data_IF_847607224602
#
_entry.id   IF_847607224602
#
_cell.length_a   1.000
_cell.length_b   1.000
_cell.length_c   1.000
_cell.angle_alpha   90.00
_cell.angle_beta   90.00
_cell.angle_gamma   90.00
#
_symmetry.space_group_name_H-M   'P 1'
#
loop_
_entity.id
_entity.type
_entity.pdbx_description
1 polymer ?
#
# COMPACT_ATOMS: atom_id res chain seq x y z
N UNK A 1 -3.54 2.17 -7.33
CA UNK A 1 -3.55 0.88 -6.28
C UNK A 1 -3.46 -0.83 -6.88
N UNK A 2 -4.60 -0.98 -7.80
CA UNK A 2 -4.63 -2.57 -8.03
C UNK A 2 -3.10 -3.10 -8.48
N UNK A 3 -2.52 -2.18 -9.73
CA UNK A 3 -1.34 -2.25 -10.57
C UNK A 3 0.08 -2.47 -9.30
N UNK A 4 -0.01 -1.40 -8.29
CA UNK A 4 0.89 -1.02 -7.53
C UNK A 4 0.70 -2.85 -6.32
N UNK A 5 -0.35 -2.75 -6.13
CA UNK A 5 -0.15 -4.02 -5.03
C UNK A 5 0.03 -5.14 -5.67
N UNK A 6 0.13 -5.62 -7.30
CA UNK A 6 0.17 -6.24 -7.73
C UNK A 6 1.34 -6.64 -8.03
N UNK A 7 2.02 -5.41 -8.69
CA UNK A 7 3.91 -5.00 -8.74
C UNK A 7 4.24 -5.35 -7.42
N UNK A 8 3.88 -5.15 -6.57
CA UNK A 8 4.36 -5.62 -5.06
C UNK A 8 4.38 -6.90 -4.45
N UNK A 9 3.16 -7.37 -5.17
CA UNK A 9 3.04 -8.89 -5.37
C UNK A 9 4.11 -9.88 -6.18
N UNK A 10 4.27 -9.41 -7.19
CA UNK A 10 5.00 -9.81 -8.07
C UNK A 10 6.71 -9.77 -8.38
N UNK A 11 7.00 -8.70 -7.84
CA UNK A 11 8.49 -8.22 -7.48
C UNK A 11 9.15 -8.89 -6.33
N UNK A 12 8.11 -9.68 -5.57
CA UNK A 12 8.89 -10.14 -3.88
C UNK A 12 9.61 -11.92 -4.42
N UNK A 13 8.62 -12.72 -5.20
CA UNK A 13 9.20 -13.71 -5.58
C UNK A 13 10.84 -13.57 -6.37
N UNK A 14 10.95 -12.44 -7.16
CA UNK A 14 11.67 -12.10 -7.94
C UNK A 14 13.21 -11.75 -7.25
N UNK A 15 12.92 -10.89 -6.06
CA UNK A 15 13.67 -10.51 -5.38
C UNK A 15 14.27 -11.39 -4.41
N UNK A 16 13.06 -12.58 -4.05
CA UNK A 16 14.09 -13.52 -2.54
C UNK A 16 14.64 -14.61 -3.72
N UNK A 17 13.73 -15.09 -4.94
CA UNK A 17 14.94 -15.67 -6.14
C UNK A 17 16.36 -15.19 -6.00
N UNK A 18 16.49 -14.23 -6.40
CA UNK A 18 17.52 -13.25 -7.05
C UNK A 18 18.54 -13.30 -5.66
N UNK A 19 18.41 -12.96 -4.66
CA UNK A 19 19.36 -12.21 -3.36
C UNK A 19 19.23 -12.60 -2.28
N UNK A 20 18.16 -13.89 -2.46
CA UNK A 20 18.15 -14.94 -1.23
C UNK A 20 17.52 -13.82 0.04
N UNK A 21 16.98 -14.59 0.98
CA UNK A 21 16.30 -13.93 2.09
C UNK A 21 16.57 -12.82 3.06
N UNK A 22 17.82 -13.12 3.22
CA UNK A 22 18.78 -12.41 3.93
C UNK A 22 19.05 -11.17 3.06
N UNK A 23 19.32 -10.24 4.26
CA UNK A 23 19.91 -9.05 3.59
C UNK A 23 21.80 -8.73 3.28
N UNK A 24 21.99 -9.83 3.23
CA UNK A 24 23.57 -10.36 2.99
C UNK A 24 23.92 -10.40 1.68
N UNK A 25 23.99 -9.46 1.06
CA UNK A 25 24.50 -9.32 -0.78
C UNK A 25 25.49 -10.43 -0.76
N UNK A 26 25.13 -11.72 -1.21
CA UNK A 26 25.82 -12.73 -1.79
C UNK A 26 25.82 -11.95 -3.28
N UNK A 27 26.99 -11.30 -3.16
CA UNK A 27 28.15 -10.93 -4.73
C UNK A 27 27.05 -11.29 -6.09
N UNK A 28 25.92 -10.65 -6.11
CA UNK A 28 25.33 -11.14 -7.52
C UNK A 28 24.43 -10.30 -7.52
N UNK A 29 25.22 -9.16 -8.63
CA UNK A 29 24.56 -8.47 -9.88
C UNK A 29 23.68 -9.03 -10.67
N UNK A 30 22.74 -9.50 -10.93
CA UNK A 30 21.22 -10.07 -11.73
C UNK A 30 21.04 -8.70 -12.38
N UNK A 31 21.51 -9.26 -13.47
CA UNK A 31 20.95 -7.93 -14.60
C UNK A 31 21.95 -6.86 -14.57
N UNK A 32 23.33 -6.33 -13.95
CA UNK A 32 23.95 -5.89 -13.87
C UNK A 32 23.80 -5.00 -12.57
N UNK A 33 22.71 -5.04 -11.39
CA UNK A 33 22.12 -4.49 -10.74
C UNK A 33 22.14 -5.12 -9.43
N UNK A 34 22.54 -4.55 -8.04
CA UNK A 34 22.54 -5.00 -6.91
C UNK A 34 21.05 -5.23 -6.05
N UNK A 35 21.23 -5.31 -4.71
CA UNK A 35 20.19 -5.25 -4.18
C UNK A 35 19.57 -4.75 -3.81
N UNK A 36 19.90 -3.04 -3.76
CA UNK A 36 19.61 -2.04 -3.21
C UNK A 36 18.28 -1.48 -4.30
N UNK A 37 19.01 -1.87 -5.58
CA UNK A 37 18.25 -1.16 -6.70
C UNK A 37 17.31 -2.25 -6.63
N UNK A 38 16.96 -3.62 -6.72
CA UNK A 38 16.08 -4.22 -6.53
C UNK A 38 14.89 -4.26 -5.29
N UNK A 39 15.80 -3.68 -4.37
CA UNK A 39 14.69 -2.92 -3.41
C UNK A 39 13.90 -2.00 -3.60
N UNK A 40 14.69 -1.15 -4.08
CA UNK A 40 14.27 0.37 -5.09
C UNK A 40 13.09 0.21 -5.83
N UNK A 41 13.19 -1.05 -6.61
CA UNK A 41 12.29 -1.28 -7.26
C UNK A 41 10.81 -1.75 -7.06
N UNK A 42 11.04 -2.77 -5.57
CA UNK A 42 10.05 -3.32 -5.22
C UNK A 42 9.27 -2.03 -4.27
N UNK A 43 9.79 -1.31 -3.21
CA UNK A 43 8.90 -0.29 -3.41
C UNK A 43 8.11 1.54 -3.46
N UNK A 44 9.49 1.49 -4.50
CA UNK A 44 9.02 2.59 -5.41
C UNK A 44 8.08 2.81 -6.26
N UNK A 45 8.48 2.15 -7.43
CA UNK A 45 7.02 2.50 -8.36
C UNK A 45 5.41 1.63 -7.97
N UNK A 46 5.39 0.93 -7.10
CA UNK A 46 4.67 -0.03 -6.59
C UNK A 46 3.94 0.83 -5.58
N UNK A 47 4.74 1.66 -4.80
CA UNK A 47 4.18 3.43 -4.01
C UNK A 47 3.60 3.90 -4.70
N UNK A 48 4.49 4.44 -5.79
CA UNK A 48 3.90 5.76 -6.68
C UNK A 48 2.53 5.46 -7.38
N UNK A 49 2.56 3.94 -7.81
CA UNK A 49 0.77 3.20 -8.45
C UNK A 49 -0.08 3.15 -7.48
N UNK A 50 0.36 3.09 -6.01
CA UNK A 50 -0.53 3.28 -4.70
C UNK A 50 -1.15 4.56 -4.66
N UNK A 51 0.06 5.25 -4.58
CA UNK A 51 -0.42 6.87 -4.43
C UNK A 51 -1.47 7.64 -5.35
N UNK A 52 -1.05 7.29 -6.81
CA UNK A 52 -2.05 7.70 -8.15
C UNK A 52 -3.43 7.13 -8.01
N UNK A 53 -3.41 5.81 -7.49
CA UNK A 53 -5.00 5.39 -7.27
C UNK A 53 -5.84 5.60 -5.93
N UNK A 54 -4.44 6.35 -5.33
CA UNK A 54 -5.18 6.71 -3.99
C UNK A 54 -6.17 8.47 -4.41
N UNK A 55 -5.21 9.06 -5.16
CA UNK A 55 -5.40 10.69 -5.70
C UNK A 55 -6.39 10.26 -6.30
N UNK A 56 -6.50 9.16 -7.34
CA UNK A 56 -8.22 8.94 -7.99
C UNK A 56 -9.32 9.03 -7.63
N UNK A 57 -8.67 8.72 -6.22
CA UNK A 57 -10.17 7.81 -5.40
C UNK A 57 -10.71 9.51 -4.02
N UNK A 58 -9.55 10.07 -3.94
CA UNK A 58 -9.48 11.57 -3.09
C UNK A 58 -11.41 11.55 -2.36
N UNK A 59 -12.04 12.32 -3.84
CA UNK A 59 -12.98 12.48 -3.70
C UNK A 59 -14.14 11.68 -2.47
N UNK A 60 -13.33 9.88 -2.59
CA UNK A 60 -14.73 9.07 -2.46
C UNK A 60 -14.15 8.76 -0.93
N UNK A 61 -13.00 9.06 -0.48
CA UNK A 61 -12.28 8.45 0.79
C UNK A 61 -12.44 9.88 1.87
N UNK A 62 -12.48 11.39 0.93
CA UNK A 62 -12.44 12.37 2.08
C UNK A 62 -14.02 13.51 2.09
N UNK A 63 -14.61 13.26 1.00
CA UNK A 63 -15.44 13.98 0.41
C UNK A 63 -16.36 13.94 1.56
N UNK A 64 -16.78 12.78 1.98
CA UNK A 64 -18.56 13.25 3.52
C UNK A 64 -17.67 12.41 4.78
N UNK A 65 -16.70 12.35 4.90
CA UNK A 65 -16.22 11.63 6.09
C UNK A 65 -15.28 12.94 7.25
N UNK A 66 -15.21 14.24 6.62
CA UNK A 66 -14.88 15.37 7.30
C UNK A 66 -13.48 15.60 7.36
N UNK A 67 -12.72 16.54 8.07
CA UNK A 67 -11.53 16.96 8.47
C UNK A 67 -10.18 15.70 8.51
N UNK A 68 -10.84 14.42 9.86
CA UNK A 68 -10.28 13.64 10.52
C UNK A 68 -10.50 12.60 9.34
N UNK A 69 -10.68 12.46 8.17
CA UNK A 69 -10.31 11.37 6.93
C UNK A 69 -9.26 12.74 5.97
N UNK A 70 -9.35 13.55 6.13
CA UNK A 70 -8.62 14.50 5.19
C UNK A 70 -7.15 14.38 5.85
N UNK A 71 -7.31 13.93 6.72
CA UNK A 71 -5.53 14.23 8.34
C UNK A 71 -5.11 12.93 7.10
N UNK A 72 -5.65 11.86 7.71
CA UNK A 72 -6.00 10.14 7.53
C UNK A 72 -5.22 10.19 6.09
N UNK A 73 -5.48 11.16 5.48
CA UNK A 73 -5.54 10.94 3.88
C UNK A 73 -3.75 11.72 3.23
N UNK A 74 -4.07 12.90 4.20
CA UNK A 74 -2.68 13.14 3.93
C UNK A 74 -1.97 12.66 4.45
N UNK A 75 -1.46 11.92 5.70
CA UNK A 75 -0.44 11.23 6.20
C UNK A 75 -0.55 10.07 5.49
N UNK A 76 -1.47 8.96 4.73
CA UNK A 76 -1.28 7.85 3.79
C UNK A 76 -0.51 8.56 2.35
N UNK A 77 -0.57 9.84 2.12
CA UNK A 77 0.31 10.37 1.12
C UNK A 77 1.65 10.55 1.43
N UNK A 78 1.90 11.18 2.26
CA UNK A 78 3.15 11.49 2.90
C UNK A 78 3.52 10.36 3.12
N UNK A 79 3.35 8.99 3.91
CA UNK A 79 3.86 8.08 4.38
C UNK A 79 4.42 7.02 3.28
N UNK A 80 3.39 7.28 1.61
CA UNK A 80 3.34 6.05 0.33
C UNK A 80 4.05 7.32 -0.57
N UNK A 81 3.88 8.49 -0.50
CA UNK A 81 4.75 9.31 -1.37
C UNK A 81 6.72 9.81 -1.15
N UNK A 82 6.45 10.18 0.41
CA UNK A 82 7.98 10.41 0.26
C UNK A 82 8.85 8.78 0.17
N UNK A 83 8.42 7.98 0.97
CA UNK A 83 9.50 6.50 0.78
C UNK A 83 9.84 6.08 -0.92
N UNK A 84 8.52 6.34 -1.98
CA UNK A 84 8.78 5.55 -2.99
C UNK A 84 9.49 6.91 -3.97
N UNK A 85 9.28 7.92 -3.93
CA UNK A 85 10.19 9.33 -4.18
C UNK A 85 11.92 8.94 -3.72
N UNK A 86 12.21 8.62 -2.33
CA UNK A 86 13.27 8.78 -1.70
C UNK A 86 14.28 6.91 -2.41
N UNK A 87 13.44 6.12 -2.65
CA UNK A 87 13.98 5.01 -2.97
C UNK A 87 14.17 4.88 -4.67
N UNK A 88 13.16 5.53 -5.13
CA UNK A 88 13.67 5.70 -6.53
C UNK A 88 14.93 6.59 -6.87
N UNK A 89 14.69 7.41 -6.34
CA UNK A 89 16.23 8.96 -6.39
C UNK A 89 17.49 8.04 -5.42
N UNK A 90 17.63 7.42 -5.05
CA UNK A 90 18.55 6.70 -4.36
C UNK A 90 18.94 5.30 -4.15
N UNK A 91 18.16 4.59 -5.29
CA UNK A 91 18.33 3.85 -5.82
C UNK A 91 18.46 2.56 -4.38
N UNK A 92 17.92 2.69 -3.28
CA UNK A 92 18.26 2.13 -2.24
C UNK A 92 16.65 2.12 -1.10
N UNK A 93 16.81 0.99 -0.74
CA UNK A 93 15.80 0.51 0.46
C UNK A 93 15.80 1.21 1.74
N UNK A 94 15.40 2.58 1.50
CA UNK A 94 15.24 3.32 3.11
C UNK A 94 14.43 2.31 3.54
N UNK A 95 14.78 1.81 4.97
CA UNK A 95 14.25 1.57 6.55
C UNK A 95 12.82 2.62 6.68
N UNK A 96 11.98 1.30 6.75
CA UNK A 96 10.46 2.24 6.89
C UNK A 96 9.41 2.99 7.81
N UNK A 97 11.05 4.12 7.71
CA UNK A 97 10.67 5.52 9.02
C UNK A 97 8.98 5.95 9.26
N UNK A 98 8.34 6.13 7.93
CA UNK A 98 7.37 6.65 7.59
C UNK A 98 6.20 5.58 7.75
N UNK A 99 6.61 4.17 7.93
CA UNK A 99 5.29 3.37 8.12
C UNK A 99 4.44 3.57 9.13
N UNK A 100 4.53 3.85 10.18
CA UNK A 100 4.00 4.15 11.33
C UNK A 100 2.99 5.73 10.79
N UNK A 101 3.46 7.04 10.20
CA UNK A 101 2.36 7.71 9.60
C UNK A 101 1.75 6.99 8.52
N UNK A 102 2.04 6.09 8.16
CA UNK A 102 1.19 5.26 6.89
C UNK A 102 0.44 5.17 7.84
N UNK A 103 0.57 4.07 8.27
CA UNK A 103 -0.56 3.21 8.93
C UNK A 103 -1.85 4.13 10.09
N UNK A 104 -1.10 4.70 10.36
CA UNK A 104 -1.85 5.88 10.99
C UNK A 104 -3.11 6.45 10.02
N UNK A 105 -2.47 6.79 9.00
CA UNK A 105 -3.36 8.02 7.91
C UNK A 105 -4.25 6.55 7.65
N UNK A 106 -3.96 5.27 7.41
CA UNK A 106 -5.09 4.45 7.02
C UNK A 106 -6.05 4.25 8.06
N UNK A 107 -5.66 4.19 9.68
CA UNK A 107 -6.68 3.87 10.88
C UNK A 107 -7.72 4.82 10.49
N UNK A 108 -7.11 6.36 10.13
CA UNK A 108 -7.45 7.38 10.48
C UNK A 108 -8.88 7.75 9.52
N UNK A 109 -8.08 7.27 8.21
CA UNK A 109 -9.72 6.97 7.25
C UNK A 109 -10.18 6.41 7.15
N UNK A 110 -10.20 5.08 8.11
CA UNK A 110 -10.98 3.64 8.25
C UNK A 110 -12.42 4.29 9.10
N UNK A 111 -11.64 4.98 10.27
CA UNK A 111 -12.62 4.91 11.39
C UNK A 111 -13.14 6.21 10.94
N UNK A 112 -12.78 7.57 10.76
CA UNK A 112 -13.42 8.60 10.00
C UNK A 112 -14.49 8.18 8.74
N UNK A 113 -14.68 7.46 8.13
CA UNK A 113 -15.34 7.07 7.31
C UNK A 113 -16.86 5.97 7.82
N UNK A 114 -16.59 5.25 9.05
CA UNK A 114 -17.35 4.32 9.88
C UNK A 114 -18.86 4.70 9.73
N UNK A 115 -19.05 6.02 9.81
CA UNK A 115 -20.63 6.60 9.55
C UNK A 115 -20.97 6.49 7.94
N UNK A 116 -20.52 6.89 7.12
CA UNK A 116 -20.39 7.66 5.75
C UNK A 116 -20.27 6.68 4.64
N UNK A 117 -21.71 6.37 4.82
CA UNK A 117 -21.99 5.52 2.91
C UNK A 117 -20.75 5.47 1.97
N UNK A 118 -19.90 6.37 1.57
CA UNK A 118 -19.03 6.73 0.98
C UNK A 118 -17.70 5.40 1.16
N UNK A 119 -18.00 4.40 2.12
CA UNK A 119 -16.76 3.18 2.11
C UNK A 119 -17.39 2.00 2.42
N UNK A 120 -17.40 0.49 2.13
CA UNK A 120 -17.95 -0.36 2.62
C UNK A 120 -17.10 -0.63 3.90
N UNK A 121 -18.00 -1.65 4.44
CA UNK A 121 -17.07 -2.44 6.22
C UNK A 121 -16.16 -3.21 5.37
N UNK A 122 -15.91 -3.84 4.41
CA UNK A 122 -15.31 -4.58 3.77
C UNK A 122 -13.96 -3.56 3.18
N UNK A 123 -14.29 -2.29 2.75
CA UNK A 123 -13.12 -1.53 2.42
C UNK A 123 -12.24 -0.95 3.64
N UNK A 124 -13.14 -0.73 4.51
CA UNK A 124 -12.89 -0.09 5.67
C UNK A 124 -12.19 -1.01 6.60
N UNK A 125 -12.53 -2.44 6.71
CA UNK A 125 -11.89 -3.43 7.16
C UNK A 125 -9.91 -3.94 6.74
N UNK A 126 -10.22 -3.42 5.01
CA UNK A 126 -9.35 -3.70 4.77
C UNK A 126 -7.80 -2.16 5.11
N UNK A 127 -8.39 -1.34 5.12
CA UNK A 127 -7.82 0.33 5.34
C UNK A 127 -6.95 -0.38 7.13
N UNK A 128 -8.19 -0.39 7.77
CA UNK A 128 -7.64 -0.50 8.86
C UNK A 128 -6.61 -1.91 8.95
N UNK A 129 -6.59 -3.04 8.85
CA UNK A 129 -5.84 -4.33 8.22
C UNK A 129 -4.28 -4.00 7.80
N UNK A 130 -3.98 -3.22 7.25
CA UNK A 130 -3.02 -2.73 6.12
C UNK A 130 -2.68 -1.82 7.14
N UNK A 131 -2.98 -0.47 7.51
CA UNK A 131 -2.73 0.02 8.65
C UNK A 131 -1.78 -1.06 10.07
N UNK A 132 -2.98 -1.92 10.45
CA UNK A 132 -1.59 -3.00 11.38
C UNK A 132 -1.06 -3.60 11.24
N UNK A 133 -1.03 -4.32 9.54
CA UNK A 133 0.07 -4.87 9.27
C UNK A 133 1.74 -3.45 8.95
N UNK A 134 1.30 -2.76 8.53
CA UNK A 134 2.35 -1.74 8.53
C UNK A 134 3.35 -1.38 10.08
N UNK A 135 2.60 -1.17 11.06
CA UNK A 135 2.55 -1.15 12.37
C UNK A 135 3.33 -2.41 13.26
N UNK A 136 2.80 -3.43 12.89
CA UNK A 136 3.52 -5.04 13.05
C UNK A 136 5.09 -4.77 11.81
N UNK A 137 4.77 -4.62 11.04
CA UNK A 137 5.97 -4.59 10.39
C UNK A 137 7.09 -3.41 11.17
N UNK A 138 7.17 -2.35 11.20
CA UNK A 138 7.58 -1.70 12.31
C UNK A 138 8.11 -2.47 13.55
N UNK A 139 6.97 -2.85 14.26
CA UNK A 139 7.65 -3.37 15.71
C UNK A 139 7.97 -4.71 15.74
N UNK A 140 8.35 -5.56 14.24
CA UNK A 140 9.09 -6.46 14.09
C UNK A 140 10.26 -6.22 14.20
N UNK A 141 10.34 -5.44 13.02
CA UNK A 141 11.81 -4.82 13.29
C UNK A 141 12.58 -4.19 14.16
N UNK A 142 11.71 -3.81 14.87
CA UNK A 142 12.66 -3.09 15.90
C UNK A 142 12.50 -4.14 17.10
N UNK A 143 12.10 -5.33 17.38
CA UNK A 143 11.73 -5.91 18.75
C UNK A 143 12.72 -7.21 18.34
N UNK A 144 12.92 -7.57 16.73
CA UNK A 144 13.71 -9.05 16.49
C UNK A 144 15.02 -8.59 15.99
N UNK A 145 16.03 -9.01 16.69
CA UNK A 145 17.54 -9.05 16.62
C UNK A 145 17.65 -9.41 15.25
N UNK A 146 18.96 -9.14 14.36
CA UNK A 146 19.38 -9.72 12.90
C UNK A 146 19.77 -11.23 13.35
N UNK A 147 20.20 -11.05 14.55
CA UNK A 147 20.72 -13.31 14.51
C UNK A 147 19.59 -13.81 14.95
N UNK A 148 18.53 -13.65 15.35
CA UNK A 148 17.75 -14.24 15.51
C UNK A 148 16.48 -14.59 13.88
N UNK A 149 16.63 -13.24 13.47
CA UNK A 149 16.07 -12.68 12.20
C UNK A 149 16.49 -14.10 11.04
N UNK A 150 17.38 -13.97 11.30
CA UNK A 150 18.66 -15.09 10.47
C UNK A 150 17.63 -16.89 10.76
N UNK A 151 18.24 -16.89 12.10
CA UNK A 151 18.04 -18.23 12.38
C UNK A 151 16.42 -18.78 11.81
N UNK A 152 15.49 -17.84 12.16
CA UNK A 152 13.74 -18.27 11.70
C UNK A 152 13.79 -17.88 10.37
N UNK A 153 14.77 -17.84 9.59
CA UNK A 153 14.51 -16.98 8.67
C UNK A 153 12.98 -16.28 8.05
N UNK A 154 13.17 -15.01 9.02
CA UNK A 154 12.65 -13.96 9.86
C UNK A 154 12.07 -12.88 8.46
N UNK A 155 13.06 -12.77 8.12
CA UNK A 155 13.24 -11.65 6.39
C UNK A 155 12.10 -12.50 5.63
N UNK A 156 12.06 -13.53 4.84
CA UNK A 156 11.18 -13.62 4.86
C UNK A 156 9.62 -14.06 4.93
N UNK A 157 9.66 -14.37 6.46
CA UNK A 157 8.52 -13.89 6.73
C UNK A 157 8.28 -12.53 6.61
N UNK A 158 8.61 -11.84 7.19
CA UNK A 158 8.63 -10.42 6.86
C UNK A 158 7.63 -10.13 5.52
N UNK A 159 9.23 -10.07 4.50
CA UNK A 159 8.79 -9.97 3.17
C UNK A 159 7.49 -10.48 2.49
N UNK A 160 6.87 -11.55 2.79
CA UNK A 160 5.28 -12.02 2.33
C UNK A 160 4.69 -11.41 3.43
N UNK A 161 4.57 -10.59 4.28
CA UNK A 161 3.59 -10.30 4.83
C UNK A 161 3.98 -8.67 4.70
N UNK A 162 4.96 -7.81 4.65
CA UNK A 162 4.96 -6.38 4.27
C UNK A 162 5.00 -6.78 2.32
N UNK A 163 5.10 -7.65 1.68
CA UNK A 163 5.04 -7.04 0.25
C UNK A 163 3.82 -8.30 -0.25
N UNK A 164 3.63 -9.39 -0.36
CA UNK A 164 2.30 -10.14 -0.46
C UNK A 164 1.04 -9.75 -0.13
N UNK A 165 1.21 -9.50 1.09
CA UNK A 165 -0.40 -9.16 2.17
C UNK A 165 -0.58 -7.60 2.12
N UNK A 166 0.31 -7.34 2.22
CA UNK A 166 0.20 -5.77 2.08
C UNK A 166 -0.14 -5.63 0.18
N UNK A 167 0.43 -6.09 -0.71
CA UNK A 167 0.34 -5.62 -1.75
C UNK A 167 -1.33 -6.13 -2.68
N UNK A 168 -2.16 -7.54 -1.70
CA UNK A 168 -2.95 -8.27 -1.46
C UNK A 168 -4.07 -7.15 -1.18
N UNK A 169 -4.15 -6.48 -0.10
CA UNK A 169 -4.90 -5.69 0.54
C UNK A 169 -5.04 -4.18 0.04
N UNK A 170 -3.92 -3.73 -1.13
CA UNK A 170 -4.56 -2.84 -2.01
C UNK A 170 -5.20 -3.08 -2.88
N UNK A 171 -4.66 -4.25 -3.50
CA UNK A 171 -6.03 -5.17 -4.51
C UNK A 171 -7.11 -5.16 -4.46
N UNK A 172 -7.56 -5.83 -3.21
CA UNK A 172 -8.77 -6.03 -2.73
C UNK A 172 -9.52 -4.72 -2.68
N UNK A 173 -8.32 -3.54 -1.70
CA UNK A 173 -9.16 -2.35 -1.83
C UNK A 173 -9.09 -1.52 -2.26
N UNK A 174 -8.69 -1.44 -3.66
CA UNK A 174 -8.60 -1.21 -5.08
C UNK A 174 -10.21 -1.43 -5.94
N UNK A 175 -10.10 -3.04 -5.99
CA UNK A 175 -10.93 -3.66 -6.62
C UNK A 175 -12.33 -3.37 -5.81
N UNK A 176 -12.47 -3.48 -4.74
CA UNK A 176 -13.51 -3.11 -4.03
C UNK A 176 -14.11 -1.41 -3.95
N UNK A 177 -13.58 -0.79 -4.34
CA UNK A 177 -14.03 1.07 -4.74
C UNK A 177 -14.29 1.08 -6.13
N UNK A 178 -13.76 0.13 -7.27
CA UNK A 178 -14.06 -0.09 -8.34
C UNK A 178 -15.41 -0.41 -8.63
N UNK A 179 -15.60 -1.50 -8.11
CA UNK A 179 -17.22 -2.74 -7.49
C UNK A 179 -18.23 -1.77 -7.25
N UNK A 180 -17.80 -0.68 -7.15
CA UNK A 180 -18.85 0.18 -5.61
C UNK A 180 -19.38 1.35 -6.78
N UNK A 181 -18.25 2.00 -7.51
CA UNK A 181 -18.17 2.63 -8.71
C UNK A 181 -19.77 2.15 -9.61
N UNK A 182 -19.04 1.26 -10.11
CA UNK A 182 -20.22 0.39 -10.85
C UNK A 182 -21.49 0.41 -10.71
N UNK A 183 -21.58 -0.19 -9.53
CA UNK A 183 -23.14 -0.31 -8.90
C UNK A 183 -24.02 1.36 -8.61
N UNK A 184 -23.03 2.49 -8.31
CA UNK A 184 -23.42 3.92 -8.34
C UNK A 184 -24.05 3.91 -10.08
N UNK A 185 -23.64 3.97 -10.19
CA UNK A 185 -23.67 4.60 -12.30
C UNK A 185 -24.51 3.72 -12.66
N UNK A 186 -24.68 2.26 -12.52
CA UNK A 186 -25.73 1.38 -13.03
C UNK A 186 -27.39 2.22 -12.17
N UNK A 187 -27.45 2.16 -10.97
CA UNK A 187 -28.35 2.89 -9.95
C UNK A 187 -29.16 4.29 -10.43
N UNK A 188 -28.11 5.18 -11.32
CA UNK A 188 -28.76 6.30 -12.04
C UNK A 188 -29.54 5.93 -13.20
N UNK A 189 -31.20 6.91 -12.87
CA UNK A 189 -31.97 7.20 -13.54
C UNK A 189 -31.77 7.73 -14.51
N UNK A 190 -31.92 6.66 -16.33
CA UNK A 190 -31.54 7.55 -17.19
C UNK A 190 -32.73 8.98 -17.25
N UNK A 191 -31.97 10.46 -17.82
CA UNK A 191 -32.97 11.38 -17.54
C UNK A 191 -33.99 11.29 -18.78
N UNK A 192 -35.28 11.76 -17.95
CA UNK A 192 -36.02 11.47 -19.19
C UNK A 192 -36.00 12.30 -20.12
N UNK A 193 -35.30 11.66 -21.33
CA UNK A 193 -35.68 12.55 -22.55
C UNK A 193 -36.38 13.94 -22.53
N UNK A 194 -36.09 15.21 -22.59
CA UNK A 194 -36.85 16.57 -22.32
C UNK A 194 -37.53 16.42 -24.06
N UNK A 195 -39.22 16.92 -23.37
CA UNK A 195 -40.07 17.02 -24.64
C UNK A 195 -39.61 18.04 -25.44
N UNK A 196 -38.92 17.63 -26.79
CA UNK A 196 -38.88 18.77 -27.65
C UNK A 196 -39.84 19.33 -28.37
N UNK A 197 -40.54 20.96 -27.78
CA UNK A 197 -41.07 21.76 -28.34
C UNK A 197 -40.86 21.86 -29.23
#
# INVERSE_FOLDING_TARGET
MIAGGALNIALWPIYTSVHGPGSVDMEGEVLGMGTLFWGSMMEGPSGLLIALGLAGSYGRLTGRAGRMARVGYVLTMIGVVIPALVNLAILAVVPPLLAPVFGTGLILMAVANRRTSSLTRFSRLLLWGLGVVLFWSVLWLAAVRPDVLDQIHGYRIYGAVANVLFGLGWILFGASLVARGRITEAGRPIPAASPSS
#
